data_IF_400320386790
#
_entry.id   IF_400320386790
#
_cell.length_a   1.000
_cell.length_b   1.000
_cell.length_c   1.000
_cell.angle_alpha   90.00
_cell.angle_beta   90.00
_cell.angle_gamma   90.00
#
_symmetry.space_group_name_H-M   'P 1'
#
loop_
_entity.id
_entity.type
_entity.pdbx_description
1 polymer ?
#
# COMPACT_ATOMS: atom_id res chain seq x y z
N UNK A 1 11.78 10.05 14.48
CA UNK A 1 10.06 9.71 14.30
C UNK A 1 10.34 9.26 12.50
N UNK A 2 9.50 8.20 11.89
CA UNK A 2 9.85 7.66 10.71
C UNK A 2 8.71 8.02 9.55
N UNK A 3 9.75 8.63 8.54
CA UNK A 3 8.68 8.78 7.42
C UNK A 3 7.27 8.04 7.10
N UNK A 4 6.19 8.56 7.17
CA UNK A 4 5.05 7.73 7.48
C UNK A 4 4.35 8.41 6.12
N UNK A 5 3.68 7.29 5.35
CA UNK A 5 2.93 7.55 4.34
C UNK A 5 1.35 6.97 3.89
N UNK A 6 0.61 7.81 3.92
CA UNK A 6 -1.36 7.39 4.38
C UNK A 6 -1.60 7.09 2.87
N UNK A 7 -1.77 6.02 2.10
CA UNK A 7 -2.76 5.94 0.91
C UNK A 7 -4.15 5.55 0.95
N UNK A 8 -5.03 5.56 0.53
CA UNK A 8 -6.01 4.99 0.58
C UNK A 8 -6.20 4.62 -0.72
N UNK A 9 -7.48 3.31 -0.41
CA UNK A 9 -8.02 2.53 -1.80
C UNK A 9 -9.41 3.10 -1.66
N UNK A 10 -9.66 2.98 -0.50
CA UNK A 10 -11.19 3.70 -0.49
C UNK A 10 -11.37 4.83 0.66
N UNK A 11 -11.15 4.62 1.44
CA UNK A 11 -11.61 4.95 3.06
C UNK A 11 -10.50 5.07 4.16
N UNK A 12 -10.93 5.33 5.46
CA UNK A 12 -10.32 5.01 6.92
C UNK A 12 -9.98 3.18 6.52
N UNK A 13 -10.92 2.91 6.15
CA UNK A 13 -10.97 1.15 6.39
C UNK A 13 -10.44 0.45 5.28
N UNK A 14 -10.16 0.88 4.08
CA UNK A 14 -9.35 -0.02 3.23
C UNK A 14 -8.35 1.14 2.84
N UNK A 15 -7.00 0.97 3.71
CA UNK A 15 -5.83 2.05 3.66
C UNK A 15 -4.59 1.31 3.74
N UNK A 16 -3.55 1.72 3.33
CA UNK A 16 -2.17 1.81 2.96
C UNK A 16 -1.40 2.52 4.13
N UNK A 17 -0.65 2.28 5.33
CA UNK A 17 0.27 2.64 5.79
C UNK A 17 1.94 2.88 5.24
N UNK A 18 2.25 3.53 5.07
CA UNK A 18 3.79 2.97 4.79
C UNK A 18 4.86 3.62 5.94
N UNK A 19 5.51 3.09 6.50
CA UNK A 19 6.57 3.68 6.99
C UNK A 19 8.19 3.42 6.68
N UNK A 20 8.54 4.29 6.57
CA UNK A 20 10.15 4.17 5.81
C UNK A 20 11.06 4.32 7.35
N UNK A 21 11.67 3.05 7.66
CA UNK A 21 12.65 2.67 8.72
C UNK A 21 13.82 2.53 7.98
N UNK A 22 14.64 3.41 7.96
CA UNK A 22 15.80 3.23 7.32
C UNK A 22 15.72 2.74 6.32
N UNK A 23 16.62 1.57 5.97
CA UNK A 23 16.36 0.99 4.37
C UNK A 23 15.18 -0.08 4.55
N UNK A 24 14.31 0.13 5.22
CA UNK A 24 13.19 -1.06 5.19
C UNK A 24 12.21 0.02 5.06
N UNK A 25 11.17 -0.74 4.68
CA UNK A 25 10.10 -0.59 4.80
C UNK A 25 8.72 -1.28 5.18
N UNK A 26 7.68 -0.61 5.93
CA UNK A 26 6.79 -1.33 6.57
C UNK A 26 5.63 -0.63 6.17
N UNK A 27 4.54 -1.47 5.13
CA UNK A 27 3.04 -1.78 4.80
C UNK A 27 2.01 -1.96 5.73
N UNK A 28 1.41 -1.40 6.00
CA UNK A 28 -0.05 -2.03 6.86
C UNK A 28 -0.92 -1.71 6.28
N UNK A 29 -1.38 -2.86 5.61
CA UNK A 29 -2.71 -2.73 5.30
C UNK A 29 -3.86 -3.26 5.79
N UNK A 30 -4.87 -1.87 5.80
CA UNK A 30 -6.14 -2.38 6.55
C UNK A 30 -7.33 -2.75 5.55
N UNK A 31 -8.15 -3.87 5.57
CA UNK A 31 -9.56 -4.66 4.90
C UNK A 31 -10.17 -4.89 5.28
N UNK A 32 -11.85 -4.27 4.81
CA UNK A 32 -12.53 -4.80 5.84
C UNK A 32 -12.94 -6.04 5.76
N UNK A 33 -12.46 -7.13 5.15
CA UNK A 33 -12.65 -8.38 5.18
C UNK A 33 -11.62 -9.26 6.29
N UNK A 34 -10.35 -8.65 6.16
CA UNK A 34 -9.50 -9.58 6.66
C UNK A 34 -8.50 -8.54 7.90
N UNK A 35 -9.00 -7.74 8.21
CA UNK A 35 -8.33 -7.08 9.52
C UNK A 35 -7.04 -6.38 9.13
N UNK A 36 -5.84 -5.71 9.56
CA UNK A 36 -4.81 -5.13 9.56
C UNK A 36 -3.42 -6.82 9.44
N UNK A 37 -3.03 -6.28 7.95
CA UNK A 37 -1.93 -6.79 7.46
C UNK A 37 -0.93 -6.48 7.59
N UNK A 38 0.69 -6.51 7.93
CA UNK A 38 1.86 -5.79 7.83
C UNK A 38 2.82 -6.42 6.69
N UNK A 39 3.53 -5.97 6.17
CA UNK A 39 4.60 -6.52 5.00
C UNK A 39 5.48 -5.66 5.41
N UNK A 40 6.91 -6.35 5.48
CA UNK A 40 8.40 -5.72 5.42
C UNK A 40 8.91 -6.02 4.16
N UNK A 41 9.77 -4.61 3.98
CA UNK A 41 10.28 -4.84 2.53
C UNK A 41 11.85 -4.51 2.86
N UNK A 42 12.82 -4.81 2.12
CA UNK A 42 13.54 -4.69 2.37
C UNK A 42 14.43 -3.41 1.57
N UNK A 43 13.28 -2.82 0.15
CA UNK A 43 13.32 -1.57 -0.56
C UNK A 43 12.57 -1.31 -1.26
N UNK A 44 12.38 -0.35 -2.00
CA UNK A 44 11.35 0.05 -2.81
C UNK A 44 10.77 -0.90 -4.00
N UNK A 45 11.39 -1.30 -4.52
CA UNK A 45 11.05 -1.84 -5.75
C UNK A 45 10.36 -3.15 -5.27
N UNK A 46 11.23 -3.95 -4.42
CA UNK A 46 10.64 -5.24 -3.68
C UNK A 46 9.18 -4.86 -3.61
N UNK A 47 8.79 -3.88 -2.34
CA UNK A 47 7.37 -3.05 -2.42
C UNK A 47 6.32 -3.05 -3.59
N UNK A 48 6.95 -2.41 -4.41
CA UNK A 48 6.21 -2.54 -5.80
C UNK A 48 6.12 -3.24 -6.63
N UNK A 49 6.80 -4.68 -6.46
CA UNK A 49 7.25 -6.09 -7.01
C UNK A 49 5.48 -6.72 -6.61
N UNK A 50 5.52 -6.37 -4.69
CA UNK A 50 4.46 -6.92 -3.92
C UNK A 50 3.31 -6.45 -4.44
N UNK A 51 3.14 -4.84 -4.19
CA UNK A 51 1.64 -4.47 -5.02
C UNK A 51 1.13 -4.45 -6.01
N UNK A 52 2.04 -4.84 -6.83
CA UNK A 52 1.71 -5.21 -8.78
C UNK A 52 1.27 -6.77 -8.64
N UNK A 53 1.64 -7.61 -8.03
CA UNK A 53 1.13 -8.80 -7.69
C UNK A 53 -0.34 -8.79 -7.19
N UNK A 54 -0.15 -7.94 -5.65
CA UNK A 54 -0.74 -8.12 -4.57
C UNK A 54 -2.59 -7.34 -5.21
N UNK A 55 -2.44 -6.32 -5.62
CA UNK A 55 -3.35 -5.68 -6.00
C UNK A 55 -4.11 -5.60 -7.37
N UNK A 56 -5.38 -6.36 -7.08
CA UNK A 56 -6.72 -6.61 -8.17
C UNK A 56 -7.37 -5.32 -8.46
N UNK A 57 -7.69 -5.06 -9.94
CA UNK A 57 -8.83 -3.97 -10.11
C UNK A 57 -9.83 -4.20 -9.26
N UNK A 58 -10.23 -5.42 -9.39
CA UNK A 58 -11.58 -5.51 -8.56
C UNK A 58 -11.53 -5.47 -6.92
N UNK A 59 -10.71 -5.07 -6.28
CA UNK A 59 -10.14 -4.65 -4.99
C UNK A 59 -10.77 -2.95 -4.60
N UNK A 60 -11.03 -2.30 -5.92
CA UNK A 60 -11.34 -1.00 -6.08
C UNK A 60 -12.51 -0.90 -6.52
N UNK A 61 -13.43 0.19 -5.64
CA UNK A 61 -14.13 0.62 -6.15
C UNK A 61 -14.23 1.56 -7.80
N UNK A 62 -13.21 1.97 -7.50
CA UNK A 62 -13.08 2.78 -8.92
C UNK A 62 -12.06 2.43 -9.75
N UNK A 63 -11.80 0.91 -9.97
CA UNK A 63 -11.76 -0.07 -10.69
C UNK A 63 -9.66 0.12 -10.94
N UNK A 64 -9.33 -0.49 -12.46
CA UNK A 64 -8.30 -0.16 -12.52
C UNK A 64 -7.48 1.60 -12.34
N UNK A 65 -8.06 2.13 -12.56
CA UNK A 65 -7.84 3.62 -12.59
C UNK A 65 -7.36 3.88 -10.88
N UNK A 66 -8.21 3.85 -10.07
CA UNK A 66 -8.08 3.60 -8.79
C UNK A 66 -6.69 2.92 -8.08
N UNK A 67 -6.38 1.97 -8.63
CA UNK A 67 -5.37 1.16 -8.19
C UNK A 67 -4.33 1.69 -9.23
N UNK A 68 -4.21 2.33 -10.26
CA UNK A 68 -3.13 2.75 -10.68
C UNK A 68 -2.71 4.14 -9.27
N UNK A 69 -3.38 4.46 -9.83
CA UNK A 69 -3.32 5.90 -8.42
C UNK A 69 -2.69 5.29 -6.92
N UNK A 70 -3.13 4.11 -6.52
CA UNK A 70 -2.61 3.63 -5.18
C UNK A 70 -1.31 3.24 -5.69
N UNK A 71 -0.69 2.62 -6.72
CA UNK A 71 0.82 2.18 -7.28
C UNK A 71 1.41 3.18 -7.33
N UNK A 72 0.75 4.83 -8.02
CA UNK A 72 1.80 5.39 -8.20
C UNK A 72 2.24 6.22 -7.08
N UNK A 73 0.77 6.29 -5.93
CA UNK A 73 1.68 6.62 -4.83
C UNK A 73 2.51 5.99 -3.97
N UNK A 74 2.47 4.60 -4.31
CA UNK A 74 3.63 3.64 -3.45
C UNK A 74 4.89 3.86 -4.47
N UNK A 75 5.03 4.39 -5.55
CA UNK A 75 6.13 4.79 -6.51
C UNK A 75 7.07 6.06 -5.48
N UNK A 76 6.20 6.44 -5.34
CA UNK A 76 6.07 8.14 -4.23
C UNK A 76 6.74 8.28 -2.90
N UNK A 77 7.03 7.14 -2.13
CA UNK A 77 6.98 6.88 -0.79
C UNK A 77 8.60 6.63 -1.04
#
# INVERSE_FOLDING_TARGET
>A
MFAKHVIYKHDNYNMLTVEVQGKTLVVRQISDQWGEECHRFLSRPEMMHWAENHFLPSDFPGGGQQMDEVLSNLRNV
#
